data_IF_999578396733
#
_entry.id   IF_999578396733
#
_cell.length_a   1.000
_cell.length_b   1.000
_cell.length_c   1.000
_cell.angle_alpha   90.00
_cell.angle_beta   90.00
_cell.angle_gamma   90.00
#
_symmetry.space_group_name_H-M   'P 1'
#
loop_
_entity.id
_entity.type
_entity.pdbx_description
1 polymer ?
#
# COMPACT_ATOMS: atom_id res chain seq x y z
N UNK A 1 -25.76 43.76 -34.06
CA UNK A 1 -25.03 42.71 -35.08
C UNK A 1 -23.36 42.69 -34.63
N UNK A 2 -23.20 42.69 -33.50
CA UNK A 2 -21.52 41.74 -33.22
C UNK A 2 -20.79 41.90 -33.93
N UNK A 3 -20.02 42.80 -33.43
CA UNK A 3 -18.38 43.38 -33.53
C UNK A 3 -17.33 42.15 -33.29
N UNK A 4 -17.92 40.75 -32.81
CA UNK A 4 -17.44 40.10 -32.43
C UNK A 4 -16.07 38.77 -33.25
N UNK A 5 -16.56 39.15 -34.28
CA UNK A 5 -15.73 38.77 -35.66
C UNK A 5 -14.90 39.55 -36.15
N UNK A 6 -14.42 40.66 -35.68
CA UNK A 6 -13.34 41.65 -35.75
C UNK A 6 -12.61 41.21 -34.75
N UNK A 7 -12.58 40.91 -33.88
CA UNK A 7 -12.14 41.02 -32.87
C UNK A 7 -10.72 39.77 -32.64
N UNK A 8 -9.42 39.90 -32.71
CA UNK A 8 -8.09 38.99 -33.30
C UNK A 8 -8.55 37.97 -31.58
N UNK A 9 -8.47 38.18 -30.41
CA UNK A 9 -8.56 37.10 -29.46
C UNK A 9 -9.83 36.00 -29.50
N UNK A 10 -10.67 36.42 -30.18
CA UNK A 10 -12.02 35.82 -30.04
C UNK A 10 -11.14 34.59 -31.29
N UNK A 11 -10.73 35.00 -32.71
CA UNK A 11 -10.23 33.56 -33.62
C UNK A 11 -8.77 33.17 -32.55
N UNK A 12 -8.04 33.86 -32.06
CA UNK A 12 -6.60 32.98 -31.18
C UNK A 12 -7.20 32.15 -30.17
N UNK A 13 -8.00 32.10 -29.66
CA UNK A 13 -8.92 31.15 -28.49
C UNK A 13 -9.32 30.43 -29.60
N UNK A 14 -10.20 30.41 -30.21
CA UNK A 14 -11.20 29.56 -30.91
C UNK A 14 -9.77 28.58 -31.58
N UNK A 15 -8.54 29.02 -32.15
CA UNK A 15 -7.48 28.05 -32.88
C UNK A 15 -6.44 27.96 -32.04
N UNK A 16 -6.56 28.13 -30.83
CA UNK A 16 -6.02 27.50 -29.64
C UNK A 16 -7.09 26.46 -28.84
N UNK A 17 -8.14 26.08 -29.11
CA UNK A 17 -9.11 25.67 -27.94
C UNK A 17 -8.96 24.75 -29.25
N UNK A 18 -9.30 24.65 -30.66
CA UNK A 18 -9.31 23.44 -31.74
C UNK A 18 -7.77 22.60 -31.94
N UNK A 19 -6.74 23.58 -31.56
CA UNK A 19 -5.51 22.78 -31.47
C UNK A 19 -5.07 21.79 -30.11
N UNK A 20 -5.39 22.45 -28.86
CA UNK A 20 -5.54 21.81 -28.01
C UNK A 20 -6.53 20.63 -27.40
N UNK A 21 -7.54 20.53 -28.46
CA UNK A 21 -8.72 19.33 -28.61
C UNK A 21 -8.06 18.39 -29.44
N UNK A 22 -7.31 18.87 -30.35
CA UNK A 22 -6.76 18.41 -31.64
C UNK A 22 -5.69 17.29 -31.02
N UNK A 23 -4.83 17.77 -30.44
CA UNK A 23 -3.66 17.13 -29.41
C UNK A 23 -3.50 16.34 -28.08
N UNK A 24 -5.46 16.55 -27.74
CA UNK A 24 -5.85 16.01 -26.92
C UNK A 24 -6.07 14.97 -27.15
N UNK A 25 -6.37 15.04 -28.25
CA UNK A 25 -7.56 13.46 -28.80
C UNK A 25 -6.31 12.39 -29.56
N UNK A 26 -5.12 13.34 -30.15
CA UNK A 26 -4.07 12.49 -30.44
C UNK A 26 -3.68 11.91 -29.15
N UNK A 27 -3.27 12.80 -28.61
CA UNK A 27 -2.58 11.80 -27.12
C UNK A 27 -3.23 10.85 -26.79
N UNK A 28 -4.47 11.60 -26.31
CA UNK A 28 -5.06 10.51 -26.14
C UNK A 28 -5.60 8.77 -26.66
N UNK A 29 -5.47 9.16 -27.72
CA UNK A 29 -5.82 7.55 -29.24
C UNK A 29 -4.28 6.97 -29.15
N UNK A 30 -2.81 7.76 -28.55
CA UNK A 30 -1.42 7.12 -28.85
C UNK A 30 -1.48 6.37 -27.12
N UNK A 31 -1.90 7.10 -26.08
CA UNK A 31 -2.07 6.57 -24.89
C UNK A 31 -2.76 5.27 -24.47
N UNK A 32 -4.07 5.50 -25.19
CA UNK A 32 -5.07 4.58 -25.24
C UNK A 32 -4.65 3.01 -25.78
N UNK A 33 -4.14 3.40 -27.38
CA UNK A 33 -3.44 2.35 -28.60
C UNK A 33 -2.05 1.83 -28.04
N UNK A 34 -1.36 2.31 -27.24
CA UNK A 34 0.11 1.67 -26.53
C UNK A 34 0.24 1.58 -25.17
N UNK A 35 -0.68 2.30 -24.21
CA UNK A 35 -0.40 1.69 -22.72
C UNK A 35 -1.60 1.05 -22.30
N UNK A 36 -2.26 0.57 -23.06
CA UNK A 36 -3.23 -0.34 -22.58
C UNK A 36 -2.95 -1.49 -23.14
N UNK A 37 -2.47 -2.14 -24.15
CA UNK A 37 -1.83 -3.68 -23.87
C UNK A 37 -0.91 -4.12 -23.28
N UNK A 38 0.68 -3.63 -23.01
CA UNK A 38 0.98 -3.07 -21.94
C UNK A 38 0.66 -3.36 -20.53
N UNK A 39 -0.45 -2.45 -19.98
CA UNK A 39 -1.10 -2.98 -19.13
C UNK A 39 -1.91 -4.41 -18.72
N UNK A 40 -2.32 -4.54 -20.36
CA UNK A 40 -3.07 -5.75 -20.14
C UNK A 40 -1.70 -7.27 -19.66
N UNK A 41 -0.51 -6.90 -20.40
CA UNK A 41 0.28 -7.60 -20.41
C UNK A 41 0.51 -7.63 -18.80
N UNK A 42 1.38 -6.77 -18.42
CA UNK A 42 1.31 -6.33 -16.78
C UNK A 42 0.33 -6.73 -16.17
N UNK A 43 -0.64 -6.49 -15.83
CA UNK A 43 -1.73 -6.94 -15.56
C UNK A 43 -2.03 -8.57 -15.16
N UNK A 44 -2.06 -9.32 -16.01
CA UNK A 44 -1.97 -10.77 -16.04
C UNK A 44 -0.43 -11.29 -15.48
N UNK A 45 0.87 -10.58 -16.04
CA UNK A 45 1.61 -11.07 -15.04
C UNK A 45 1.70 -10.80 -13.53
N UNK A 46 0.96 -9.51 -13.10
CA UNK A 46 1.14 -9.37 -11.72
C UNK A 46 -0.21 -10.39 -11.18
N UNK A 47 -1.33 -10.49 -12.20
CA UNK A 47 -2.37 -11.39 -11.26
C UNK A 47 -1.71 -12.92 -10.94
N UNK A 48 -0.80 -13.46 -11.81
CA UNK A 48 -0.55 -15.05 -11.94
C UNK A 48 0.63 -15.13 -10.88
N UNK A 49 1.39 -14.01 -10.63
CA UNK A 49 2.40 -13.75 -9.74
C UNK A 49 1.59 -13.92 -8.22
N UNK A 50 0.41 -12.90 -8.16
CA UNK A 50 -0.28 -12.89 -6.86
C UNK A 50 -1.24 -14.08 -6.80
N UNK A 51 -1.60 -14.99 -7.68
CA UNK A 51 -2.19 -16.59 -7.43
C UNK A 51 -1.37 -17.26 -7.23
N UNK A 52 -0.38 -17.61 -7.44
CA UNK A 52 0.86 -17.95 -7.21
C UNK A 52 1.89 -18.21 -5.73
N UNK A 53 1.49 -17.14 -4.92
CA UNK A 53 1.55 -16.41 -4.02
C UNK A 53 0.56 -17.06 -2.71
N UNK A 54 -0.79 -17.15 -3.62
CA UNK A 54 -2.36 -17.13 -2.40
C UNK A 54 -2.02 -18.58 -2.41
N UNK A 55 -1.57 -19.51 -3.76
CA UNK A 55 -1.85 -20.53 -3.25
C UNK A 55 -0.75 -21.46 -2.67
N UNK A 56 0.64 -20.61 -2.71
CA UNK A 56 1.71 -21.34 -1.22
C UNK A 56 0.65 -21.08 0.25
N UNK A 57 0.27 -19.53 -0.06
CA UNK A 57 0.23 -19.76 1.14
C UNK A 57 -0.77 -20.13 1.57
N UNK A 58 -2.36 -20.49 0.64
CA UNK A 58 -3.28 -21.47 1.05
C UNK A 58 -2.66 -22.97 1.34
N UNK A 59 -1.56 -23.14 1.00
CA UNK A 59 -1.04 -24.88 1.11
C UNK A 59 -0.33 -24.96 2.67
N UNK A 60 0.11 -23.62 2.76
CA UNK A 60 0.48 -23.60 4.24
C UNK A 60 -0.51 -23.59 5.34
N UNK A 61 -1.63 -23.04 5.00
CA UNK A 61 -2.21 -22.72 5.89
C UNK A 61 -3.21 -24.23 6.14
N UNK A 62 -3.31 -24.77 4.94
CA UNK A 62 -3.80 -26.59 5.21
C UNK A 62 -2.94 -27.29 6.07
N UNK A 63 -1.86 -27.26 5.58
CA UNK A 63 -0.67 -27.65 6.71
C UNK A 63 -0.48 -27.51 8.06
N UNK A 64 -0.83 -26.25 8.61
CA UNK A 64 -1.01 -26.28 9.72
C UNK A 64 -2.04 -26.19 10.41
N UNK A 65 -3.59 -26.54 9.50
CA UNK A 65 -4.57 -26.78 9.96
C UNK A 65 -5.02 -27.22 11.09
N UNK A 66 -3.99 -28.51 11.76
CA UNK A 66 -4.55 -29.45 12.67
C UNK A 66 -3.35 -29.29 13.68
N UNK A 67 -2.39 -28.04 13.77
CA UNK A 67 -1.17 -27.53 14.74
C UNK A 67 -1.88 -26.24 15.53
N UNK A 68 -2.78 -27.06 16.48
CA UNK A 68 -3.60 -25.35 17.48
C UNK A 68 -2.31 -25.50 17.82
N UNK A 69 -1.28 -26.01 18.51
CA UNK A 69 0.51 -24.94 18.78
C UNK A 69 1.20 -24.36 18.20
N UNK A 70 0.98 -24.64 16.79
CA UNK A 70 1.92 -23.80 15.60
C UNK A 70 0.96 -22.51 15.32
N UNK A 71 -0.59 -22.58 15.24
CA UNK A 71 -1.62 -21.42 15.29
C UNK A 71 -1.53 -20.59 16.68
N UNK A 72 -1.47 -21.07 17.44
CA UNK A 72 -0.94 -20.05 18.88
C UNK A 72 0.50 -19.53 19.05
N UNK A 73 1.10 -20.08 19.04
CA UNK A 73 2.84 -19.77 18.72
C UNK A 73 2.85 -18.28 17.26
N UNK A 74 1.76 -18.87 16.36
CA UNK A 74 2.03 -17.39 15.13
C UNK A 74 0.74 -15.90 15.59
N UNK A 75 0.03 -16.31 16.75
CA UNK A 75 -0.62 -15.73 17.54
C UNK A 75 -0.07 -15.07 18.08
N UNK A 76 0.78 -15.60 19.29
CA UNK A 76 1.87 -14.31 20.02
C UNK A 76 2.76 -14.15 19.53
N UNK A 77 3.47 -14.51 18.76
CA UNK A 77 4.45 -13.68 17.81
C UNK A 77 3.93 -12.16 17.17
N UNK A 78 2.99 -12.38 16.71
CA UNK A 78 1.55 -11.06 16.29
C UNK A 78 1.65 -10.04 17.62
N UNK A 79 1.53 -10.61 18.57
CA UNK A 79 1.69 -9.97 19.75
C UNK A 79 2.93 -9.29 20.19
N UNK A 80 3.69 -9.86 20.22
CA UNK A 80 5.01 -9.57 20.27
C UNK A 80 5.45 -8.85 19.75
N UNK A 81 5.27 -8.53 18.27
CA UNK A 81 5.32 -7.46 17.49
C UNK A 81 4.83 -6.52 17.81
N UNK A 82 3.28 -6.75 18.20
CA UNK A 82 2.63 -5.19 18.29
C UNK A 82 2.80 -4.48 19.85
N UNK A 83 3.51 -5.35 20.52
CA UNK A 83 4.27 -4.63 22.08
C UNK A 83 5.22 -4.31 21.44
N UNK A 84 6.10 -4.70 20.95
CA UNK A 84 7.40 -4.29 19.98
C UNK A 84 7.06 -2.70 19.34
N UNK A 85 5.65 -2.83 18.33
CA UNK A 85 5.35 -1.52 18.03
C UNK A 85 5.39 -0.49 18.18
N UNK A 86 4.26 -0.97 19.89
CA UNK A 86 3.92 0.20 20.66
C UNK A 86 4.78 0.77 21.29
N UNK A 87 5.91 -0.01 22.22
CA UNK A 87 7.13 -0.33 22.75
C UNK A 87 7.99 1.58 21.63
N UNK A 88 8.12 0.82 20.38
CA UNK A 88 8.85 1.72 19.41
C UNK A 88 7.93 3.25 19.08
N UNK A 89 6.87 2.93 19.10
CA UNK A 89 6.17 4.43 18.77
C UNK A 89 6.35 5.06 20.62
N UNK A 90 6.20 4.52 21.30
CA UNK A 90 6.39 5.85 22.79
C UNK A 90 7.77 5.73 22.58
N UNK A 91 8.82 5.16 22.09
CA UNK A 91 10.14 5.66 22.48
C UNK A 91 10.20 6.65 21.07
N UNK A 92 9.85 6.34 20.20
CA UNK A 92 9.92 7.75 19.23
C UNK A 92 9.35 8.67 19.58
N UNK A 93 7.83 9.08 20.46
CA UNK A 93 7.32 10.20 20.54
C UNK A 93 8.33 10.62 22.03
N UNK A 94 8.68 9.91 23.01
CA UNK A 94 9.94 10.65 24.00
C UNK A 94 10.60 11.12 23.05
N UNK A 95 11.56 10.57 22.10
CA UNK A 95 12.60 11.08 21.00
C UNK A 95 12.32 12.20 21.09
N UNK A 96 11.12 12.49 20.47
CA UNK A 96 11.22 13.74 19.99
C UNK A 96 10.74 14.92 20.85
N UNK A 97 10.30 14.80 22.20
CA UNK A 97 9.99 15.76 23.33
C UNK A 97 11.46 16.11 23.80
N UNK A 98 12.11 14.77 23.71
CA UNK A 98 13.67 15.45 24.12
C UNK A 98 14.43 15.40 23.11
N UNK A 99 13.88 16.07 21.61
CA UNK A 99 15.34 16.36 20.67
C UNK A 99 16.20 17.55 21.28
N UNK A 100 17.34 16.98 21.00
CA UNK A 100 18.77 17.62 21.61
C UNK A 100 18.50 18.85 20.56
N UNK A 101 19.17 20.59 21.01
CA UNK A 101 19.17 21.57 20.62
C UNK A 101 19.81 21.68 19.10
N UNK A 102 21.20 20.92 19.14
CA UNK A 102 21.67 20.98 17.59
C UNK A 102 21.03 20.24 16.48
N UNK A 103 20.12 19.44 16.62
CA UNK A 103 19.07 18.84 16.01
C UNK A 103 17.99 19.76 15.59
N UNK A 104 17.95 20.78 16.38
CA UNK A 104 16.64 21.88 16.58
C UNK A 104 16.75 23.09 15.71
N UNK A 105 18.83 23.39 15.58
CA UNK A 105 19.12 24.37 15.18
C UNK A 105 19.68 23.84 13.53
N UNK A 106 19.96 22.59 13.11
CA UNK A 106 20.21 22.37 11.78
C UNK A 106 19.76 21.48 11.26
N UNK A 107 18.73 21.56 10.20
CA UNK A 107 18.30 21.34 9.58
C UNK A 107 18.21 19.86 8.87
N UNK A 108 19.36 19.50 8.48
CA UNK A 108 20.15 18.22 8.02
C UNK A 108 20.43 17.76 9.69
N UNK A 109 20.90 17.96 10.58
CA UNK A 109 20.68 17.03 12.28
C UNK A 109 19.69 16.77 12.51
N UNK A 110 18.18 17.63 12.49
CA UNK A 110 17.14 17.19 12.47
C UNK A 110 16.11 16.09 11.71
N UNK A 111 16.91 16.22 10.16
CA UNK A 111 16.82 15.30 9.17
C UNK A 111 17.06 13.98 9.76
N UNK A 112 18.56 13.78 9.97
CA UNK A 112 19.14 12.45 10.41
C UNK A 112 17.94 12.00 11.18
N UNK A 113 18.25 12.85 12.70
CA UNK A 113 17.80 12.52 13.78
C UNK A 113 16.16 11.99 13.65
N UNK A 114 15.48 12.42 13.24
CA UNK A 114 13.77 11.74 12.82
C UNK A 114 13.93 10.72 11.51
N UNK A 115 15.13 10.67 10.75
CA UNK A 115 15.22 9.47 9.92
C UNK A 115 15.43 8.13 11.22
N UNK A 116 16.71 8.83 11.90
CA UNK A 116 16.96 7.33 12.66
C UNK A 116 15.68 6.97 14.20
N UNK A 117 14.99 8.08 14.36
CA UNK A 117 14.16 6.90 15.09
C UNK A 117 12.49 6.98 14.57
N UNK A 118 12.42 7.49 13.33
CA UNK A 118 11.38 7.30 12.28
C UNK A 118 11.40 5.76 11.57
N UNK A 119 12.44 5.20 11.24
CA UNK A 119 12.99 4.64 9.89
C UNK A 119 12.48 3.10 11.12
N UNK A 120 12.97 3.00 12.29
CA UNK A 120 12.81 1.85 13.49
C UNK A 120 11.41 1.77 13.23
N UNK A 121 10.95 2.57 13.82
CA UNK A 121 9.11 2.75 13.64
C UNK A 121 8.40 1.97 12.42
N UNK A 122 8.91 2.31 11.40
CA UNK A 122 8.28 2.05 10.36
C UNK A 122 8.34 0.43 9.94
N UNK A 123 9.60 -0.16 10.34
CA UNK A 123 10.01 -1.47 9.99
C UNK A 123 9.35 -1.93 10.85
N UNK A 124 9.31 -1.64 12.33
CA UNK A 124 8.30 -2.68 13.47
C UNK A 124 6.69 -2.71 13.14
N UNK A 125 6.31 -1.18 12.59
CA UNK A 125 5.39 -1.09 11.88
C UNK A 125 4.62 -2.13 10.56
N UNK A 126 5.58 -2.17 9.52
CA UNK A 126 5.38 -3.13 8.94
C UNK A 126 5.76 -4.63 9.11
N UNK A 127 6.42 -5.01 10.08
CA UNK A 127 6.44 -6.30 10.62
C UNK A 127 5.14 -6.74 11.12
N UNK A 128 4.54 -5.75 12.04
CA UNK A 128 3.38 -6.41 12.88
C UNK A 128 2.34 -6.14 11.88
N UNK A 129 2.00 -5.45 10.97
CA UNK A 129 1.66 -5.69 9.81
C UNK A 129 1.41 -7.11 9.11
N UNK A 130 2.62 -7.23 8.67
CA UNK A 130 2.48 -8.68 8.05
C UNK A 130 2.50 -9.54 8.78
N UNK A 131 2.60 -9.81 9.99
CA UNK A 131 2.50 -10.85 11.22
C UNK A 131 1.29 -10.85 11.51
N UNK A 132 0.39 -9.86 11.92
CA UNK A 132 -0.93 -9.49 11.70
C UNK A 132 -2.31 -10.29 10.73
N UNK A 133 -1.93 -9.64 9.50
CA UNK A 133 -2.43 -10.14 8.23
C UNK A 133 -2.45 -11.65 8.01
N UNK A 134 -1.31 -12.53 8.31
CA UNK A 134 -0.92 -13.75 8.56
C UNK A 134 -2.01 -14.41 9.43
N UNK A 135 -2.23 -13.81 10.54
CA UNK A 135 -2.85 -14.34 11.38
C UNK A 135 -4.70 -14.05 11.40
N UNK A 136 -4.73 -13.10 10.89
CA UNK A 136 -5.96 -13.12 10.41
C UNK A 136 -6.58 -13.90 9.48
N UNK A 137 -5.81 -14.14 8.39
CA UNK A 137 -5.99 -15.27 7.43
C UNK A 137 -5.76 -16.53 8.08
N UNK A 138 -5.05 -16.87 8.90
CA UNK A 138 -5.65 -17.87 9.54
C UNK A 138 -6.62 -18.22 10.48
N UNK A 139 -6.87 -17.29 11.09
CA UNK A 139 -8.52 -17.31 11.85
C UNK A 139 -9.56 -17.35 10.85
N UNK A 140 -9.24 -16.65 9.85
CA UNK A 140 -10.41 -16.49 8.91
C UNK A 140 -10.91 -18.03 8.01
N UNK A 141 -9.73 -19.31 7.73
CA UNK A 141 -9.93 -20.23 7.46
C UNK A 141 -10.25 -21.23 8.38
N UNK A 142 -9.89 -21.11 9.76
CA UNK A 142 -10.38 -21.56 11.10
C UNK A 142 -11.86 -21.49 11.10
N UNK A 143 -12.12 -20.26 10.89
CA UNK A 143 -13.69 -20.30 11.35
C UNK A 143 -14.76 -20.72 10.18
N UNK A 144 -14.01 -20.53 8.93
CA UNK A 144 -15.22 -21.31 8.06
C UNK A 144 -14.69 -22.89 7.79
N UNK A 145 -13.95 -23.37 8.54
CA UNK A 145 -13.85 -24.99 8.61
C UNK A 145 -15.06 -24.98 9.84
N UNK A 146 -14.98 -24.36 11.27
CA UNK A 146 -15.60 -24.55 12.41
C UNK A 146 -16.98 -24.61 11.92
N UNK A 147 -17.86 -23.44 10.87
CA UNK A 147 -19.11 -23.78 10.61
C UNK A 147 -19.20 -24.51 9.86
N UNK A 148 -18.49 -25.20 8.68
CA UNK A 148 -19.25 -26.28 7.90
C UNK A 148 -19.58 -27.53 8.73
N UNK A 149 -18.39 -27.44 9.88
CA UNK A 149 -18.61 -28.74 10.67
C UNK A 149 -19.52 -28.79 11.47
N UNK A 150 -20.39 -27.46 11.69
CA UNK A 150 -21.34 -27.55 12.85
C UNK A 150 -22.86 -27.75 11.54
N UNK A 151 -22.72 -27.84 10.03
CA UNK A 151 -23.95 -28.02 9.85
C UNK A 151 -24.24 -29.39 8.86
N UNK A 152 -23.07 -30.04 9.52
CA UNK A 152 -23.09 -31.41 8.89
C UNK A 152 -23.53 -32.46 10.18
N UNK A 153 -23.32 -31.78 11.25
CA UNK A 153 -24.18 -32.68 13.14
C UNK A 153 -25.14 -31.81 12.72
#
# INVERSE_FOLDING_TARGET
>A
MDDWTTSPQFWISSAVSAITGFLLQYLYRLGHSKIQPLLAGAKGQLQSFFRGRKLKDLRRVKAARFDSVRVNREIALSYVMLTLFIAMAALCVISFAFIPPDARSSPILGFLYASMTGIPLLIFEFAWLVTSTRVNEMLKYRSRIKRRGRRIC
#
